data_IF_203361282726
#
_entry.id   IF_203361282726
#
_cell.length_a   1.000
_cell.length_b   1.000
_cell.length_c   1.000
_cell.angle_alpha   90.00
_cell.angle_beta   90.00
_cell.angle_gamma   90.00
#
_symmetry.space_group_name_H-M   'P 1'
#
loop_
_entity.id
_entity.type
_entity.pdbx_description
1 polymer ?
#
# COMPACT_ATOMS: atom_id res chain seq x y z
N UNK A 1 -9.54 17.14 -15.01
CA UNK A 1 -8.88 16.19 -13.79
C UNK A 1 -9.10 14.73 -13.77
N UNK A 2 -8.23 14.52 -13.23
CA UNK A 2 -8.88 12.54 -13.14
C UNK A 2 -9.45 13.14 -11.63
N UNK A 3 -10.62 12.25 -11.59
CA UNK A 3 -11.66 11.79 -10.99
C UNK A 3 -11.60 11.02 -9.22
N UNK A 4 -11.30 11.64 -8.80
CA UNK A 4 -10.80 10.73 -7.20
C UNK A 4 -11.49 9.62 -6.89
N UNK A 5 -11.34 8.58 -6.43
CA UNK A 5 -11.93 7.56 -6.06
C UNK A 5 -13.01 8.03 -4.85
N UNK A 6 -13.83 6.87 -4.73
CA UNK A 6 -14.57 7.70 -3.38
C UNK A 6 -14.83 7.06 -2.19
N UNK A 7 -14.45 7.72 -0.79
CA UNK A 7 -14.08 6.94 0.07
C UNK A 7 -15.72 6.61 1.09
N UNK A 8 -15.92 5.65 1.40
CA UNK A 8 -17.15 5.41 2.37
C UNK A 8 -16.35 5.01 3.60
N UNK A 9 -17.21 5.90 4.48
CA UNK A 9 -17.16 5.92 6.04
C UNK A 9 -17.55 4.19 6.59
N UNK A 10 -16.71 4.07 7.36
CA UNK A 10 -16.96 2.69 7.99
C UNK A 10 -17.09 2.42 9.21
N UNK A 11 -17.17 3.71 9.71
CA UNK A 11 -17.32 3.92 11.54
C UNK A 11 -16.32 4.10 11.95
N UNK A 12 -16.80 4.67 13.54
CA UNK A 12 -15.09 5.14 14.50
C UNK A 12 -14.92 3.61 14.93
N UNK A 13 -13.20 4.09 14.89
CA UNK A 13 -12.04 2.91 15.70
C UNK A 13 -11.82 3.71 16.45
N UNK A 14 -11.50 2.86 17.76
CA UNK A 14 -11.33 3.43 18.89
C UNK A 14 -9.84 2.62 19.09
N UNK A 15 -8.11 3.40 19.03
CA UNK A 15 -7.00 2.68 19.89
C UNK A 15 -7.08 1.64 21.03
N UNK A 16 -7.72 1.87 21.87
CA UNK A 16 -8.08 1.37 22.70
C UNK A 16 -9.27 0.20 22.80
N UNK A 17 -9.58 -0.42 21.99
CA UNK A 17 -10.32 -1.71 21.93
C UNK A 17 -9.12 -2.54 20.96
N UNK A 18 -8.18 -2.24 20.94
CA UNK A 18 -6.97 -2.97 20.06
C UNK A 18 -6.03 -3.46 20.56
N UNK A 19 -5.79 -4.77 20.50
CA UNK A 19 -4.74 -5.51 21.39
C UNK A 19 -3.24 -4.62 20.75
N UNK A 20 -2.37 -4.34 21.24
CA UNK A 20 -1.08 -3.58 20.91
C UNK A 20 0.46 -4.49 21.39
N UNK A 21 0.13 -5.37 22.17
CA UNK A 21 1.26 -6.39 23.05
C UNK A 21 0.25 -6.40 24.12
N UNK A 22 1.37 -7.64 25.32
CA UNK A 22 1.06 -7.61 26.31
C UNK A 22 0.19 -6.40 27.60
N UNK A 23 -0.71 -7.10 28.56
CA UNK A 23 -0.94 -5.52 29.28
C UNK A 23 0.58 -6.04 30.37
N UNK A 24 1.02 -3.95 30.09
CA UNK A 24 2.16 -3.70 30.55
C UNK A 24 3.40 -3.48 29.86
N UNK A 25 3.23 -4.20 28.59
CA UNK A 25 4.47 -3.77 28.32
C UNK A 25 4.34 -2.81 27.42
N UNK A 26 5.74 -1.59 26.96
CA UNK A 26 5.73 -0.66 26.74
C UNK A 26 4.97 -0.18 25.36
N UNK A 27 4.04 0.51 25.12
CA UNK A 27 4.00 0.71 23.38
C UNK A 27 5.45 0.82 22.69
N UNK A 28 5.81 0.40 21.62
CA UNK A 28 6.56 1.25 20.79
C UNK A 28 6.72 2.45 20.57
N UNK A 29 7.48 3.25 20.14
CA UNK A 29 7.55 4.76 19.50
C UNK A 29 6.54 4.87 18.66
N UNK A 30 6.62 3.72 17.39
CA UNK A 30 5.88 4.26 16.47
C UNK A 30 3.91 4.11 16.83
N UNK A 31 3.73 3.31 17.97
CA UNK A 31 2.66 2.67 18.50
C UNK A 31 2.05 4.14 19.52
N UNK A 32 2.45 4.45 20.59
CA UNK A 32 2.33 5.67 21.43
C UNK A 32 1.49 6.73 20.74
N UNK A 33 1.80 7.38 19.86
CA UNK A 33 1.18 9.00 19.02
C UNK A 33 0.20 8.27 18.32
N UNK A 34 -0.03 7.36 18.17
CA UNK A 34 -1.62 6.41 16.79
C UNK A 34 -2.00 6.56 18.45
N UNK A 35 -1.88 5.57 19.28
CA UNK A 35 -2.90 5.26 20.53
C UNK A 35 -3.21 6.72 20.93
N UNK A 36 -2.28 7.53 21.96
CA UNK A 36 -2.60 8.82 22.17
C UNK A 36 -3.62 9.74 21.47
N UNK A 37 -3.59 9.69 20.22
CA UNK A 37 -4.29 10.77 19.19
C UNK A 37 -5.62 10.16 19.85
N UNK A 38 -6.16 8.75 19.81
CA UNK A 38 -7.45 8.19 20.46
C UNK A 38 -8.21 7.90 18.81
N UNK A 39 -9.72 7.88 19.29
CA UNK A 39 -10.48 7.65 17.99
C UNK A 39 -10.48 8.07 16.78
N UNK A 40 -10.84 7.57 15.54
CA UNK A 40 -10.80 8.32 14.19
C UNK A 40 -11.45 7.06 13.46
N UNK A 41 -11.80 7.99 12.12
CA UNK A 41 -12.38 7.10 10.60
C UNK A 41 -12.33 6.40 10.42
N UNK A 42 -12.62 5.23 10.24
CA UNK A 42 -12.51 4.62 8.75
C UNK A 42 -12.99 4.68 7.74
N UNK A 43 -12.37 4.13 6.37
CA UNK A 43 -12.48 4.66 5.51
C UNK A 43 -12.40 3.02 4.52
N UNK A 44 -13.15 3.15 3.45
CA UNK A 44 -13.00 1.94 2.60
C UNK A 44 -12.73 2.70 1.32
N UNK A 45 -11.79 2.77 0.41
CA UNK A 45 -11.89 3.48 -1.07
C UNK A 45 -12.15 2.42 -1.81
N UNK A 46 -12.86 2.93 -2.68
CA UNK A 46 -13.28 2.81 -4.10
C UNK A 46 -12.74 1.32 -4.80
N UNK A 47 -13.03 0.43 -5.10
CA UNK A 47 -12.40 -0.66 -5.92
C UNK A 47 -12.74 -0.28 -7.69
N UNK A 48 -11.66 0.24 -8.32
CA UNK A 48 -12.32 0.14 -9.50
C UNK A 48 -10.94 -1.10 -10.44
N UNK A 49 -12.22 -1.48 -11.45
CA UNK A 49 -11.62 -2.92 -11.67
C UNK A 49 -12.17 -2.79 -12.86
N UNK A 50 -11.68 -2.44 -14.19
CA UNK A 50 -11.69 -2.46 -15.62
C UNK A 50 -12.17 -4.29 -16.25
N UNK A 51 -12.93 -4.21 -16.86
CA UNK A 51 -13.45 -5.31 -17.05
C UNK A 51 -13.59 -6.73 -16.75
N UNK A 52 -13.86 -6.56 -15.52
CA UNK A 52 -14.65 -7.49 -14.52
C UNK A 52 -15.76 -7.69 -14.66
N UNK A 53 -16.30 -9.15 -15.04
CA UNK A 53 -17.55 -8.94 -15.33
C UNK A 53 -18.25 -9.27 -13.65
N UNK A 54 -19.34 -8.44 -13.38
CA UNK A 54 -19.79 -8.42 -12.32
C UNK A 54 -20.79 -10.28 -11.70
N UNK A 55 -21.07 -10.53 -12.54
CA UNK A 55 -21.81 -11.92 -12.74
C UNK A 55 -21.09 -13.01 -12.63
N UNK A 56 -19.35 -12.84 -12.87
CA UNK A 56 -18.57 -13.87 -12.78
C UNK A 56 -17.40 -13.76 -11.80
N UNK A 57 -17.83 -14.30 -10.98
CA UNK A 57 -16.38 -14.10 -9.90
C UNK A 57 -15.27 -14.43 -10.07
N UNK A 58 -14.80 -15.50 -10.92
CA UNK A 58 -13.70 -15.70 -11.60
C UNK A 58 -13.53 -15.08 -12.77
N UNK A 59 -13.52 -13.71 -13.31
CA UNK A 59 -13.33 -13.03 -14.08
C UNK A 59 -12.78 -11.98 -13.60
N UNK A 60 -11.54 -12.23 -13.31
CA UNK A 60 -10.47 -10.93 -12.63
C UNK A 60 -9.28 -10.89 -13.02
N UNK A 61 -8.98 -10.12 -13.57
CA UNK A 61 -8.09 -9.82 -14.86
C UNK A 61 -6.68 -9.66 -14.00
N UNK A 62 -6.48 -9.38 -12.45
CA UNK A 62 -5.59 -9.12 -11.65
C UNK A 62 -5.13 -10.16 -11.09
N UNK A 63 -6.72 -11.45 -10.99
CA UNK A 63 -5.77 -13.09 -10.46
C UNK A 63 -5.56 -13.33 -11.82
N UNK A 64 -5.66 -13.44 -12.97
CA UNK A 64 -5.17 -13.73 -14.52
C UNK A 64 -3.91 -13.28 -14.42
N UNK A 65 -3.54 -12.28 -14.56
CA UNK A 65 -2.17 -11.37 -14.09
C UNK A 65 -1.23 -11.90 -13.10
N UNK A 66 -1.51 -12.18 -12.26
CA UNK A 66 -1.00 -12.84 -11.10
C UNK A 66 -0.63 -14.54 -11.52
N UNK A 67 -1.48 -14.91 -12.09
CA UNK A 67 -1.42 -16.45 -12.27
C UNK A 67 -0.18 -16.64 -13.40
N UNK A 68 -0.10 -15.76 -13.88
CA UNK A 68 0.63 -15.52 -15.34
C UNK A 68 1.93 -15.04 -14.83
N UNK A 69 2.17 -14.18 -14.45
CA UNK A 69 3.51 -14.08 -13.02
C UNK A 69 3.73 -15.23 -12.76
N UNK A 70 3.13 -15.59 -11.70
CA UNK A 70 3.53 -17.34 -11.21
C UNK A 70 3.79 -17.91 -12.03
N UNK A 71 2.98 -18.09 -13.45
CA UNK A 71 3.69 -19.39 -14.49
C UNK A 71 5.33 -18.77 -15.07
N UNK A 72 6.04 -17.38 -14.79
CA UNK A 72 7.06 -16.60 -15.66
C UNK A 72 6.38 -16.28 -16.56
N UNK A 73 5.27 -15.92 -17.23
CA UNK A 73 4.81 -14.97 -18.31
C UNK A 73 4.37 -13.53 -18.02
N UNK A 74 5.76 -12.80 -17.76
CA UNK A 74 6.05 -11.72 -17.41
C UNK A 74 5.02 -11.08 -18.42
N UNK A 75 5.53 -10.69 -19.51
CA UNK A 75 5.27 -10.35 -20.98
C UNK A 75 3.55 -10.01 -20.70
N UNK A 76 2.82 -10.90 -20.54
CA UNK A 76 1.50 -11.38 -20.61
C UNK A 76 0.72 -11.02 -19.30
N UNK A 77 1.67 -11.22 -18.30
CA UNK A 77 0.80 -10.37 -17.41
C UNK A 77 1.29 -8.79 -17.11
N UNK A 78 1.58 -8.72 -18.00
CA UNK A 78 2.24 -7.31 -18.05
C UNK A 78 1.20 -6.48 -18.48
N UNK A 79 1.17 -7.51 -20.08
CA UNK A 79 0.21 -6.78 -21.01
C UNK A 79 -1.48 -6.57 -20.42
N UNK A 80 -1.61 -7.03 -19.21
CA UNK A 80 -3.03 -7.47 -19.27
C UNK A 80 -3.75 -6.00 -18.40
N UNK A 81 -2.23 -5.49 -17.62
CA UNK A 81 -2.20 -4.64 -16.17
C UNK A 81 -2.45 -3.68 -16.95
N UNK A 82 -1.24 -3.30 -18.35
CA UNK A 82 -1.16 -1.53 -18.52
C UNK A 82 -2.28 -1.72 -19.43
N UNK A 83 -3.44 -2.94 -19.85
CA UNK A 83 -4.74 -2.50 -20.24
C UNK A 83 -5.70 -2.04 -19.31
N UNK A 84 -5.94 -3.17 -18.11
CA UNK A 84 -6.37 -2.22 -17.05
C UNK A 84 -6.08 -0.15 -16.69
N UNK A 85 -4.45 -0.44 -17.05
CA UNK A 85 -4.81 1.18 -16.48
C UNK A 85 -4.78 2.06 -17.58
N UNK A 86 -5.15 1.32 -19.31
CA UNK A 86 -5.12 2.37 -19.94
C UNK A 86 -6.79 2.70 -19.99
N UNK A 87 -7.72 1.06 -19.48
CA UNK A 87 -9.23 1.35 -19.56
C UNK A 87 -9.86 2.21 -18.31
N UNK A 88 -9.19 2.54 -17.11
CA UNK A 88 -9.14 3.73 -16.11
C UNK A 88 -7.84 3.25 -15.53
N UNK A 89 -7.25 4.21 -15.27
CA UNK A 89 -5.84 4.35 -14.83
C UNK A 89 -6.41 4.65 -13.31
N UNK A 90 -7.21 4.57 -12.77
CA UNK A 90 -7.45 4.47 -11.28
C UNK A 90 -7.38 3.34 -10.99
N UNK A 91 -7.31 2.40 -11.85
CA UNK A 91 -7.18 0.59 -11.02
C UNK A 91 -5.86 1.00 -10.23
N UNK A 92 -5.87 1.14 -8.89
CA UNK A 92 -4.75 1.03 -8.17
C UNK A 92 -4.20 -0.38 -8.55
N UNK A 93 -4.84 -1.58 -8.26
CA UNK A 93 -4.30 -2.54 -8.14
C UNK A 93 -3.48 -3.02 -9.59
N UNK A 94 -3.76 -2.80 -10.49
CA UNK A 94 -3.08 -2.83 -11.76
C UNK A 94 -1.50 -1.90 -11.42
N UNK A 95 -1.50 -0.91 -10.96
CA UNK A 95 -0.26 -0.18 -10.67
C UNK A 95 0.21 -0.89 -9.57
N UNK A 96 -0.20 -1.28 -8.35
CA UNK A 96 0.56 -2.37 -7.46
C UNK A 96 1.08 -3.45 -8.16
N UNK A 97 0.79 -4.13 -8.99
CA UNK A 97 1.16 -5.54 -9.82
C UNK A 97 2.05 -4.84 -10.68
N UNK A 98 1.71 -4.06 -11.61
CA UNK A 98 2.57 -3.56 -12.29
C UNK A 98 4.50 -3.62 -11.79
N UNK A 99 4.44 -2.18 -10.52
CA UNK A 99 5.75 -1.94 -9.98
C UNK A 99 6.01 -3.61 -9.25
N UNK A 100 5.35 -4.68 -8.87
CA UNK A 100 5.89 -5.95 -7.84
C UNK A 100 6.37 -6.95 -9.25
N UNK A 101 5.99 -6.68 -10.82
CA UNK A 101 6.47 -7.32 -11.71
C UNK A 101 7.96 -6.87 -11.91
N UNK A 102 8.35 -5.60 -11.68
CA UNK A 102 9.56 -5.36 -12.50
C UNK A 102 10.76 -5.14 -10.76
N UNK A 103 9.99 -4.80 -9.30
CA UNK A 103 10.80 -4.43 -8.19
C UNK A 103 11.93 -5.16 -7.82
N UNK A 104 12.06 -6.51 -7.63
CA UNK A 104 13.09 -7.22 -7.26
C UNK A 104 14.65 -6.77 -8.45
N UNK A 105 14.10 -6.22 -9.80
CA UNK A 105 15.50 -6.59 -10.46
C UNK A 105 15.49 -4.68 -11.03
N UNK A 106 14.61 -3.73 -10.88
CA UNK A 106 14.14 -2.71 -11.44
C UNK A 106 14.00 -1.72 -10.63
N UNK A 107 14.85 -1.25 -9.32
CA UNK A 107 13.55 -0.87 -8.54
C UNK A 107 13.31 0.69 -8.83
N UNK A 108 14.19 1.63 -9.81
CA UNK A 108 14.31 2.92 -10.71
C UNK A 108 12.87 2.72 -11.44
N UNK A 109 12.40 1.48 -12.28
CA UNK A 109 11.32 1.47 -12.79
C UNK A 109 9.83 1.31 -12.16
N UNK A 110 10.22 -0.08 -10.93
CA UNK A 110 8.96 -0.25 -9.77
C UNK A 110 8.73 1.14 -9.52
N UNK A 111 9.45 1.69 -9.09
CA UNK A 111 9.03 3.52 -7.88
C UNK A 111 7.89 4.08 -8.99
N UNK A 112 7.91 3.94 -10.40
CA UNK A 112 6.75 4.94 -11.38
C UNK A 112 5.98 4.15 -11.13
N UNK A 113 5.50 2.95 -11.24
CA UNK A 113 4.23 2.46 -11.10
C UNK A 113 3.43 2.54 -9.94
N UNK A 114 4.47 2.40 -8.69
CA UNK A 114 3.46 2.42 -7.36
C UNK A 114 3.56 4.49 -6.89
N UNK A 115 4.13 4.94 -7.25
CA UNK A 115 3.63 6.46 -7.54
C UNK A 115 2.83 6.70 -8.47
N UNK A 116 2.41 6.61 -9.10
CA UNK A 116 1.39 6.86 -9.88
C UNK A 116 0.37 6.05 -8.88
N UNK A 117 0.33 5.44 -8.91
CA UNK A 117 -0.98 4.33 -7.95
C UNK A 117 -0.93 5.04 -6.57
N UNK A 118 -0.03 5.58 -5.59
CA UNK A 118 0.21 6.38 -4.34
C UNK A 118 -0.68 7.42 -4.64
N UNK A 119 -0.10 8.74 -6.13
CA UNK A 119 -0.66 9.60 -5.95
C UNK A 119 -2.10 9.80 -6.66
N UNK A 120 -2.97 8.82 -7.07
CA UNK A 120 -4.40 8.77 -7.37
C UNK A 120 -4.75 8.35 -5.49
N UNK A 121 -4.20 7.47 -5.35
CA UNK A 121 -5.12 7.72 -3.31
C UNK A 121 -4.79 8.95 -2.92
N UNK A 122 -3.97 9.44 -2.79
CA UNK A 122 -3.36 10.74 -2.51
C UNK A 122 -4.51 11.84 -2.48
N UNK A 123 -4.55 11.82 -4.09
CA UNK A 123 -5.70 12.44 -4.98
C UNK A 123 -7.24 12.30 -3.60
N UNK A 124 -7.39 11.43 -3.98
CA UNK A 124 -8.81 10.82 -2.87
C UNK A 124 -8.97 11.06 -1.56
N UNK A 125 -7.70 10.82 -0.60
CA UNK A 125 -7.43 11.20 0.41
C UNK A 125 -7.93 12.43 0.57
N UNK A 126 -6.81 13.53 0.20
CA UNK A 126 -7.10 14.81 0.05
C UNK A 126 -5.63 15.33 1.27
N UNK A 127 -5.12 16.26 1.44
CA UNK A 127 -3.83 17.16 1.89
C UNK A 127 -4.37 16.56 3.50
N UNK A 128 -5.37 16.92 4.48
CA UNK A 128 -5.85 16.90 5.30
C UNK A 128 -6.09 15.95 6.17
N UNK A 129 -6.22 14.64 5.29
CA UNK A 129 -6.67 13.36 5.65
C UNK A 129 -6.47 12.56 7.11
N UNK A 130 -7.11 12.99 7.70
CA UNK A 130 -6.57 12.07 9.49
C UNK A 130 -7.61 10.70 9.70
N UNK A 131 -7.99 10.14 8.65
CA UNK A 131 -8.60 8.87 8.61
C UNK A 131 -7.67 7.78 8.59
N UNK A 132 -8.48 6.61 8.70
CA UNK A 132 -7.74 5.38 8.62
C UNK A 132 -8.01 4.77 7.23
N UNK A 133 -7.09 3.67 6.74
CA UNK A 133 -7.69 2.86 5.29
C UNK A 133 -7.08 1.25 5.97
N UNK A 134 -7.74 0.52 6.78
CA UNK A 134 -7.20 -0.52 7.44
C UNK A 134 -7.44 -1.37 6.59
N UNK A 135 -6.35 -2.72 6.31
CA UNK A 135 -6.38 -3.60 5.72
C UNK A 135 -7.31 -4.44 5.78
N UNK A 136 -8.14 -4.22 7.18
CA UNK A 136 -9.26 -5.31 6.47
C UNK A 136 -10.30 -5.40 5.86
N UNK A 137 -10.39 -3.62 5.04
CA UNK A 137 -11.21 -3.49 3.82
C UNK A 137 -10.61 -4.10 2.58
N UNK A 138 -10.93 -5.11 2.03
CA UNK A 138 -9.96 -5.66 1.01
C UNK A 138 -9.62 -4.23 -0.17
N UNK A 139 -10.55 -3.23 -0.49
CA UNK A 139 -10.79 -2.47 -1.24
C UNK A 139 -9.83 -1.29 -1.18
N UNK A 140 -9.16 -1.00 0.41
CA UNK A 140 -7.67 -0.24 0.45
C UNK A 140 -6.38 -1.25 0.23
N UNK A 141 -6.51 -2.56 -0.12
CA UNK A 141 -5.21 -3.07 -0.28
C UNK A 141 -4.28 -2.64 -1.41
N UNK A 142 -5.12 -2.18 -2.44
CA UNK A 142 -4.28 -1.72 -3.41
C UNK A 142 -3.62 -0.56 -3.62
N UNK A 143 -4.12 0.37 -2.45
CA UNK A 143 -3.36 1.60 -2.44
C UNK A 143 -2.21 1.46 -1.56
N UNK A 144 -2.82 0.76 0.04
CA UNK A 144 -1.68 0.08 0.47
C UNK A 144 -0.26 -0.65 0.12
N UNK A 145 -0.39 -1.29 -1.15
CA UNK A 145 0.14 -1.86 -1.78
C UNK A 145 1.20 -0.55 -2.33
N UNK A 146 0.56 0.20 -3.37
CA UNK A 146 1.28 1.36 -3.93
C UNK A 146 1.98 2.17 -2.77
N UNK A 147 1.90 2.51 -1.76
CA UNK A 147 2.48 3.11 -0.48
C UNK A 147 4.02 1.85 -0.26
N UNK A 148 3.67 1.19 0.31
CA UNK A 148 4.46 0.31 0.77
C UNK A 148 5.82 -0.33 -0.38
N UNK A 149 5.21 -0.26 -1.43
CA UNK A 149 6.10 -0.91 -2.96
C UNK A 149 7.14 0.83 -3.26
N UNK A 150 6.23 1.91 -3.16
CA UNK A 150 7.42 2.98 -3.09
C UNK A 150 8.00 3.40 -2.17
N UNK A 151 7.59 2.95 -0.82
CA UNK A 151 8.25 3.32 0.68
C UNK A 151 9.34 2.23 0.09
N UNK A 152 9.44 0.93 -0.15
CA UNK A 152 10.56 0.00 -0.48
C UNK A 152 11.30 0.44 -1.41
N UNK A 153 10.83 0.54 -2.35
CA UNK A 153 11.85 1.66 -3.70
C UNK A 153 12.55 2.65 -3.20
N UNK A 154 12.40 3.70 -2.63
CA UNK A 154 12.62 4.93 -1.93
C UNK A 154 14.08 4.25 -0.90
N UNK A 155 13.78 3.16 -0.46
CA UNK A 155 14.94 2.36 0.59
C UNK A 155 15.76 1.77 -0.39
N UNK A 156 15.90 0.78 -1.11
CA UNK A 156 16.55 0.07 -2.35
C UNK A 156 17.37 1.51 -3.01
N UNK A 157 16.81 2.44 -3.60
CA UNK A 157 17.27 3.57 -3.75
C UNK A 157 18.11 4.56 -2.89
N UNK A 158 18.17 3.96 -1.57
CA UNK A 158 19.35 5.07 -0.71
C UNK A 158 18.58 6.19 -0.15
N UNK A 159 17.39 6.68 -0.49
CA UNK A 159 16.06 7.43 -0.13
C UNK A 159 15.52 7.48 1.47
N UNK A 160 16.33 7.04 2.29
CA UNK A 160 15.96 7.07 3.50
C UNK A 160 15.07 7.86 4.09
N UNK A 161 15.22 9.51 4.07
CA UNK A 161 13.95 10.02 4.96
C UNK A 161 13.09 10.10 3.98
N UNK A 162 12.93 9.79 3.22
CA UNK A 162 11.34 9.59 1.97
C UNK A 162 11.03 8.67 2.32
N UNK A 163 11.74 7.25 2.58
CA UNK A 163 11.10 5.74 2.93
C UNK A 163 10.40 6.03 4.71
N UNK A 164 11.37 6.58 5.40
CA UNK A 164 11.22 6.85 6.40
C UNK A 164 9.43 7.47 6.68
N UNK A 165 9.46 8.19 6.31
CA UNK A 165 8.17 9.14 6.09
C UNK A 165 7.46 8.90 5.63
N UNK A 166 7.29 7.60 4.51
CA UNK A 166 5.88 6.81 3.75
C UNK A 166 5.68 5.98 4.95
N UNK A 167 6.75 4.72 5.51
CA UNK A 167 6.65 4.08 6.16
C UNK A 167 5.35 4.90 8.11
N UNK A 168 6.58 5.52 8.50
CA UNK A 168 5.12 6.10 9.46
C UNK A 168 4.19 6.97 8.46
N UNK A 169 3.75 7.19 7.84
CA UNK A 169 2.01 7.46 7.23
C UNK A 169 1.15 6.67 7.24
N UNK A 170 2.20 5.35 6.75
CA UNK A 170 1.54 3.54 6.58
C UNK A 170 1.13 3.49 7.58
N UNK A 171 1.81 3.83 8.73
CA UNK A 171 1.44 3.18 10.57
C UNK A 171 0.30 3.88 10.70
N UNK A 172 0.20 5.27 10.50
CA UNK A 172 -0.85 6.43 10.70
C UNK A 172 -2.35 6.02 9.65
N UNK A 173 -2.28 5.23 8.44
CA UNK A 173 -3.28 4.92 7.88
C UNK A 173 -3.77 3.47 8.45
N UNK A 174 -2.92 2.92 8.38
CA UNK A 174 -2.52 1.05 8.86
C UNK A 174 -2.37 0.57 10.05
N UNK A 175 -3.07 0.84 11.14
CA UNK A 175 -1.76 0.66 12.86
C UNK A 175 -1.99 -0.52 13.07
N UNK A 176 -2.45 -1.60 12.22
CA UNK A 176 -2.68 -2.99 12.68
C UNK A 176 -0.68 -3.38 11.60
N UNK A 177 -0.88 -2.59 10.78
CA UNK A 177 0.92 -2.84 10.05
C UNK A 177 0.69 -4.37 10.00
N UNK A 178 0.08 -4.27 8.60
CA UNK A 178 -0.89 -5.84 8.12
C UNK A 178 0.91 -6.07 7.21
N UNK A 179 1.52 -4.96 6.65
CA UNK A 179 2.66 -4.92 5.66
C UNK A 179 4.23 -4.80 6.28
N UNK A 180 3.94 -5.08 7.98
CA UNK A 180 5.57 -5.11 8.77
C UNK A 180 6.04 -3.64 8.74
N UNK A 181 5.57 -2.56 8.30
CA UNK A 181 6.33 -1.48 7.98
C UNK A 181 7.33 -0.80 9.16
N UNK A 182 6.44 -1.09 10.47
CA UNK A 182 7.47 -1.02 11.66
C UNK A 182 8.81 -1.48 11.73
N UNK A 183 8.79 -2.97 11.45
CA UNK A 183 10.25 -3.20 11.48
C UNK A 183 11.58 -3.01 10.60
N UNK A 184 10.86 -1.87 9.60
CA UNK A 184 11.80 -1.36 8.43
C UNK A 184 12.37 -0.07 9.24
N UNK A 185 11.60 0.56 10.27
CA UNK A 185 11.42 2.13 10.03
C UNK A 185 13.00 2.21 10.95
N UNK A 186 13.36 1.60 12.08
CA UNK A 186 14.87 1.78 12.37
C UNK A 186 16.09 1.47 11.90
N UNK A 187 15.69 0.41 10.67
CA UNK A 187 17.01 0.19 9.94
C UNK A 187 16.85 1.45 8.57
N UNK A 188 15.83 1.91 8.44
CA UNK A 188 15.63 3.26 7.76
C UNK A 188 16.37 4.01 7.97
N UNK A 189 16.19 4.68 9.70
CA UNK A 189 16.61 5.84 10.05
C UNK A 189 18.09 5.68 9.95
N UNK A 190 18.17 4.54 10.61
CA UNK A 190 20.08 4.26 10.41
C UNK A 190 20.59 4.15 9.48
N UNK A 191 20.09 4.32 8.22
CA UNK A 191 20.83 4.66 6.88
C UNK A 191 21.47 3.03 6.44
N UNK A 192 20.73 1.78 7.05
CA UNK A 192 21.28 0.53 6.98
C UNK A 192 20.72 -0.14 5.26
N UNK A 193 21.63 -0.02 4.36
CA UNK A 193 21.42 -0.53 3.09
C UNK A 193 20.70 -1.64 2.70
N UNK A 194 19.69 -1.61 1.93
CA UNK A 194 18.04 -2.65 1.95
C UNK A 194 19.15 -4.20 1.82
N UNK A 195 20.35 -4.19 1.16
CA UNK A 195 21.11 -5.58 1.00
C UNK A 195 21.80 -5.95 2.42
N UNK A 196 21.80 -4.89 3.01
CA UNK A 196 22.32 -6.30 4.71
C UNK A 196 21.54 -6.34 5.31
N UNK A 197 20.25 -5.89 5.79
CA UNK A 197 19.40 -7.09 6.27
C UNK A 197 18.84 -8.19 5.68
N UNK A 198 18.31 -8.15 4.75
CA UNK A 198 18.80 -9.66 3.63
C UNK A 198 19.90 -10.60 4.62
N UNK A 199 20.86 -10.19 4.76
CA UNK A 199 21.96 -11.56 5.48
C UNK A 199 22.01 -11.16 7.14
N UNK A 200 20.79 -10.79 7.69
CA UNK A 200 20.68 -10.64 9.28
C UNK A 200 19.56 -11.61 9.51
#
# INVERSE_FOLDING_TARGET
GLVPLVLTDMGLWNPREHYWGEDNDPLGDWAEPIVTYGPRREFKMEQVLPGADPNDPFDDPITQATDLKNAGELAEASRILMELCQADLRCLDAHAHLGTLVFDHRPQDAIRHYQVGLGIGELSLGGDFIGLLPWGHIDNRPFLRCMHGYGLCLWRLGCFDQAGRVFHRMLWLNPWDNQGVRFLIDAVKAGTAWHDRENE
#
